data_IF_705588232216
#
_entry.id   IF_705588232216
#
_cell.length_a   1.000
_cell.length_b   1.000
_cell.length_c   1.000
_cell.angle_alpha   90.00
_cell.angle_beta   90.00
_cell.angle_gamma   90.00
#
_symmetry.space_group_name_H-M   'P 1'
#
loop_
_entity.id
_entity.type
_entity.pdbx_description
1 polymer ?
#
# COMPACT_ATOMS: atom_id res chain seq x y z
N UNK A 1 15.20 -6.92 -9.30
CA UNK A 1 15.70 -6.51 -8.22
C UNK A 1 15.95 -4.87 -7.73
N UNK A 2 15.88 -4.43 -6.84
CA UNK A 2 16.10 -3.84 -6.57
C UNK A 2 17.45 -2.98 -5.79
N UNK A 3 18.11 -3.17 -6.40
CA UNK A 3 19.74 -3.10 -5.85
C UNK A 3 20.11 -2.06 -5.04
N UNK A 4 19.22 -1.52 -4.33
CA UNK A 4 19.35 -0.23 -3.34
C UNK A 4 19.24 1.03 -3.54
N UNK A 5 20.24 1.03 -5.27
CA UNK A 5 20.44 2.41 -5.83
C UNK A 5 18.99 3.74 -5.91
N UNK A 6 18.80 4.77 -5.54
CA UNK A 6 18.05 5.69 -5.51
C UNK A 6 17.40 6.02 -6.39
N UNK A 7 17.59 5.27 -7.40
CA UNK A 7 16.63 5.81 -8.99
C UNK A 7 15.66 4.60 -8.77
N UNK A 8 16.39 3.08 -8.34
CA UNK A 8 15.53 2.13 -8.46
C UNK A 8 14.66 2.15 -6.86
N UNK A 9 14.88 2.43 -5.63
CA UNK A 9 13.95 2.72 -4.40
C UNK A 9 12.70 3.60 -5.01
N UNK A 10 12.90 4.78 -5.51
CA UNK A 10 11.98 5.67 -5.99
C UNK A 10 11.18 5.11 -7.19
N UNK A 11 11.71 4.21 -8.30
CA UNK A 11 10.49 3.72 -9.07
C UNK A 11 10.09 2.53 -8.46
N UNK A 12 9.95 1.54 -7.31
CA UNK A 12 10.08 1.01 -6.55
C UNK A 12 8.51 1.75 -5.67
N UNK A 13 8.94 2.54 -4.83
CA UNK A 13 8.39 3.77 -4.09
C UNK A 13 6.85 3.95 -4.91
N UNK A 14 7.34 4.39 -6.44
CA UNK A 14 6.31 4.87 -7.36
C UNK A 14 5.13 4.08 -7.70
N UNK A 15 5.97 2.57 -7.71
CA UNK A 15 4.83 0.84 -7.98
C UNK A 15 4.27 0.71 -7.08
N UNK A 16 4.62 1.12 -5.90
CA UNK A 16 3.59 1.25 -4.70
C UNK A 16 2.37 1.88 -4.41
N UNK A 17 2.73 3.30 -5.18
CA UNK A 17 1.82 4.26 -5.09
C UNK A 17 0.73 3.65 -6.12
N UNK A 18 1.10 3.63 -7.85
CA UNK A 18 0.66 3.27 -8.66
C UNK A 18 -0.11 2.37 -8.28
N UNK A 19 -0.30 1.08 -8.03
CA UNK A 19 -0.73 -0.27 -7.57
C UNK A 19 -1.38 0.11 -6.25
N UNK A 20 -1.26 0.61 -5.36
CA UNK A 20 -2.37 0.46 -3.77
C UNK A 20 -3.72 1.93 -4.85
N UNK A 21 -3.09 2.74 -5.71
CA UNK A 21 -4.63 3.32 -6.50
C UNK A 21 -5.55 2.70 -6.98
N UNK A 22 -4.94 1.31 -7.70
CA UNK A 22 -5.88 0.41 -8.89
C UNK A 22 -6.55 0.04 -7.31
N UNK A 23 -6.46 -0.40 -6.65
CA UNK A 23 -7.46 -0.83 -5.46
C UNK A 23 -8.24 0.09 -4.88
N UNK A 24 -7.91 1.15 -4.68
CA UNK A 24 -8.22 2.18 -3.65
C UNK A 24 -8.85 3.65 -3.90
N UNK A 25 -8.27 3.32 -5.35
CA UNK A 25 -8.57 5.02 -6.34
C UNK A 25 -7.66 6.33 -6.00
N UNK A 26 -7.47 6.68 -4.79
CA UNK A 26 -6.64 7.22 -4.14
C UNK A 26 -5.63 7.06 -2.67
N UNK A 27 -4.63 7.79 -2.49
CA UNK A 27 -3.66 7.57 -1.46
C UNK A 27 -4.29 8.45 -0.04
N UNK A 28 -4.80 9.52 0.11
CA UNK A 28 -5.56 10.31 0.79
C UNK A 28 -6.40 9.81 1.82
N UNK A 29 -5.99 9.40 2.73
CA UNK A 29 -6.98 9.17 3.87
C UNK A 29 -7.98 9.23 4.72
N UNK A 30 -8.18 10.63 3.99
CA UNK A 30 -9.50 12.01 4.42
C UNK A 30 -10.12 11.74 2.93
N UNK A 31 -10.04 11.27 2.25
CA UNK A 31 -11.07 10.46 1.09
C UNK A 31 -11.24 9.49 1.15
N UNK A 32 -10.49 8.26 1.66
CA UNK A 32 -10.63 6.92 1.52
C UNK A 32 -11.43 7.04 3.04
N UNK A 33 -11.96 7.62 3.77
CA UNK A 33 -12.30 7.57 4.96
C UNK A 33 -13.67 8.13 5.00
N UNK A 34 -13.81 9.17 4.49
CA UNK A 34 -15.25 10.23 3.65
C UNK A 34 -16.20 9.82 4.34
N UNK A 35 -16.83 8.52 3.99
CA UNK A 35 -18.01 7.94 4.61
C UNK A 35 -18.55 7.84 5.88
N UNK A 36 -17.23 8.02 6.61
CA UNK A 36 -17.49 7.45 8.19
C UNK A 36 -17.83 8.46 8.51
N UNK A 37 -18.69 8.11 9.87
CA UNK A 37 -17.97 8.88 11.02
C UNK A 37 -17.03 8.92 11.79
N UNK A 38 -16.32 9.96 12.10
CA UNK A 38 -14.57 9.94 13.18
C UNK A 38 -14.40 8.56 13.79
N UNK A 39 -15.71 8.54 14.84
CA UNK A 39 -15.31 7.55 15.91
C UNK A 39 -16.06 6.17 15.79
N UNK A 40 -16.55 6.18 14.39
CA UNK A 40 -17.17 4.85 14.21
C UNK A 40 -16.40 3.71 14.41
N UNK A 41 -16.97 2.24 14.92
CA UNK A 41 -16.43 1.27 14.59
C UNK A 41 -16.43 1.03 13.57
N UNK A 42 -16.92 1.13 12.21
CA UNK A 42 -16.54 0.98 10.88
C UNK A 42 -15.64 1.53 9.98
N UNK A 43 -15.53 3.01 10.81
CA UNK A 43 -14.29 4.03 10.45
C UNK A 43 -12.98 3.01 10.51
N UNK A 44 -12.81 2.86 11.50
CA UNK A 44 -11.71 1.71 12.55
C UNK A 44 -11.47 0.74 11.87
N UNK A 45 -12.20 0.28 11.56
CA UNK A 45 -12.35 -1.66 10.66
C UNK A 45 -11.69 -0.56 8.68
N UNK A 46 -12.48 0.42 8.72
CA UNK A 46 -11.70 0.80 7.18
C UNK A 46 -10.66 1.28 7.37
N UNK A 47 -10.08 1.88 7.88
CA UNK A 47 -8.63 2.30 8.20
C UNK A 47 -7.33 0.92 8.58
N UNK A 48 -7.95 0.16 9.29
CA UNK A 48 -7.33 -1.27 9.25
C UNK A 48 -7.09 -1.96 7.86
N UNK A 49 -8.15 -1.91 7.30
CA UNK A 49 -8.44 -3.14 5.98
C UNK A 49 -7.23 -1.53 4.96
N UNK A 50 -7.70 -0.61 4.94
CA UNK A 50 -6.39 0.52 4.31
C UNK A 50 -5.13 0.08 4.35
N UNK A 51 -4.69 -0.15 5.94
CA UNK A 51 -3.38 -0.75 5.89
C UNK A 51 -2.91 -1.65 5.48
N UNK A 52 -4.25 -3.15 5.65
CA UNK A 52 -3.50 -4.16 5.19
C UNK A 52 -3.77 -4.43 3.54
N UNK A 53 -4.26 -3.56 2.89
CA UNK A 53 -4.16 -3.34 1.06
C UNK A 53 -3.01 -2.87 0.76
N UNK A 54 -2.08 -1.84 1.98
CA UNK A 54 -1.11 -1.26 1.76
C UNK A 54 -0.19 -2.29 2.02
N UNK A 55 -0.08 -3.39 2.96
CA UNK A 55 0.67 -4.60 2.86
C UNK A 55 0.94 -5.40 1.71
N UNK A 56 0.34 -5.67 1.58
CA UNK A 56 -0.52 -6.96 0.50
C UNK A 56 0.38 -6.13 -0.95
N UNK A 57 0.31 -4.96 -1.21
CA UNK A 57 0.61 -4.32 -2.44
C UNK A 57 2.10 -4.21 -2.12
N UNK A 58 2.77 -4.10 -0.81
CA UNK A 58 4.64 -3.88 -0.37
C UNK A 58 4.52 -5.33 -0.74
N UNK A 59 4.03 -6.30 0.16
CA UNK A 59 4.45 -7.73 -0.56
C UNK A 59 4.71 -8.41 -1.35
N UNK A 60 4.02 -7.16 -2.45
CA UNK A 60 4.02 -8.55 -3.68
C UNK A 60 5.01 -7.64 -4.28
N UNK A 61 5.35 -6.59 -4.37
CA UNK A 61 6.78 -5.92 -4.98
C UNK A 61 7.96 -6.38 -4.30
N UNK A 62 7.65 -6.61 -3.16
CA UNK A 62 8.71 -7.00 -2.03
C UNK A 62 9.40 -8.81 -2.45
N UNK A 63 8.14 -9.58 -2.73
CA UNK A 63 8.33 -10.75 -3.87
C UNK A 63 8.99 -11.15 -5.30
N UNK A 64 8.16 -10.38 -5.51
CA UNK A 64 8.44 -9.87 -7.47
C UNK A 64 10.00 -9.52 -7.24
N UNK A 65 10.91 -8.54 -6.18
CA UNK A 65 12.07 -7.80 -5.82
C UNK A 65 13.32 -8.86 -5.20
N UNK A 66 12.74 -9.92 -4.88
CA UNK A 66 13.42 -10.67 -3.46
C UNK A 66 13.82 -11.76 -4.49
N UNK A 67 14.99 -12.43 -4.73
CA UNK A 67 15.23 -13.79 -5.04
C UNK A 67 15.14 -14.97 -4.27
N UNK A 68 15.09 -15.06 -2.89
CA UNK A 68 14.57 -15.32 -2.04
C UNK A 68 14.22 -15.24 -0.60
N UNK A 69 12.70 -15.04 -0.65
CA UNK A 69 11.59 -15.22 0.17
C UNK A 69 10.46 -16.68 -0.24
N UNK A 70 11.91 -17.70 0.06
CA UNK A 70 10.76 -18.97 0.57
C UNK A 70 10.46 -18.75 1.94
N UNK A 71 9.24 -18.31 2.07
CA UNK A 71 8.84 -18.50 3.46
C UNK A 71 7.78 -20.35 3.71
#
# INVERSE_FOLDING_TARGET
DINGSPKDVKLAAKKLIDDFKKVRKTTCCKALSAKYDFNSPERRQNCVNIVSDAAEVLENIVKENSKELAF
#
